data_IF_565585425536
#
_entry.id   IF_565585425536
#
_cell.length_a   1.000
_cell.length_b   1.000
_cell.length_c   1.000
_cell.angle_alpha   90.00
_cell.angle_beta   90.00
_cell.angle_gamma   90.00
#
_symmetry.space_group_name_H-M   'P 1'
#
loop_
_entity.id
_entity.type
_entity.pdbx_description
1 polymer ?
#
# COMPACT_ATOMS: atom_id res chain seq x y z
N UNK A 1 -82.79 -39.38 26.69
CA UNK A 1 -82.37 -38.96 28.14
C UNK A 1 -81.00 -39.44 28.39
N UNK A 2 -79.93 -38.19 28.69
CA UNK A 2 -78.37 -38.65 29.34
C UNK A 2 -77.49 -39.79 28.51
N UNK A 3 -76.71 -38.54 27.56
CA UNK A 3 -75.60 -38.44 27.53
C UNK A 3 -74.44 -39.45 27.36
N UNK A 4 -73.66 -39.39 26.92
CA UNK A 4 -72.55 -39.53 27.09
C UNK A 4 -71.05 -38.69 25.94
N UNK A 5 -70.05 -38.31 26.41
CA UNK A 5 -69.37 -37.53 25.58
C UNK A 5 -68.18 -37.63 24.93
N UNK A 6 -67.66 -37.69 24.11
CA UNK A 6 -66.29 -38.07 23.51
C UNK A 6 -65.08 -36.56 22.65
N UNK A 7 -64.64 -36.15 23.67
CA UNK A 7 -63.74 -34.97 22.92
C UNK A 7 -62.47 -35.46 23.30
N UNK A 8 -61.81 -35.71 21.97
CA UNK A 8 -60.43 -35.80 22.29
C UNK A 8 -60.27 -34.21 21.86
N UNK A 9 -58.87 -34.08 23.41
CA UNK A 9 -58.26 -32.73 23.09
C UNK A 9 -56.64 -33.40 22.57
N UNK A 10 -56.39 -32.88 21.41
CA UNK A 10 -54.86 -32.70 21.34
C UNK A 10 -54.55 -31.40 21.83
N UNK A 11 -53.36 -31.92 23.04
CA UNK A 11 -52.45 -30.52 23.45
C UNK A 11 -51.14 -30.53 22.34
N UNK A 12 -51.15 -28.99 21.85
CA UNK A 12 -50.09 -28.35 21.45
C UNK A 12 -48.90 -28.15 22.34
N UNK A 13 -48.09 -28.70 22.17
CA UNK A 13 -46.68 -28.49 22.74
C UNK A 13 -45.79 -27.85 22.00
N UNK A 14 -46.13 -26.21 22.23
CA UNK A 14 -45.23 -25.02 21.54
C UNK A 14 -43.64 -25.22 22.33
N UNK A 15 -42.88 -26.02 22.31
CA UNK A 15 -41.01 -25.79 22.59
C UNK A 15 -40.75 -24.52 22.39
N UNK A 16 -40.78 -23.25 22.64
CA UNK A 16 -40.50 -22.50 22.88
C UNK A 16 -38.96 -22.24 22.94
N UNK A 17 -37.63 -22.52 21.94
CA UNK A 17 -36.51 -22.36 21.89
C UNK A 17 -35.67 -20.71 21.98
N UNK A 18 -35.31 -20.06 23.56
CA UNK A 18 -35.27 -18.91 23.71
C UNK A 18 -34.10 -19.28 23.14
N UNK A 19 -33.53 -18.61 21.98
CA UNK A 19 -32.39 -18.50 21.03
C UNK A 19 -32.10 -17.08 22.14
N UNK A 20 -30.88 -17.53 22.79
CA UNK A 20 -29.94 -16.47 23.50
C UNK A 20 -28.82 -15.95 22.13
N UNK A 21 -29.79 -14.50 22.13
CA UNK A 21 -29.23 -13.94 21.04
C UNK A 21 -28.13 -12.75 21.81
N UNK A 22 -26.68 -13.28 21.18
CA UNK A 22 -25.84 -12.63 21.69
C UNK A 22 -25.78 -11.51 20.79
N UNK A 23 -25.63 -10.31 21.70
CA UNK A 23 -25.54 -8.79 21.27
C UNK A 23 -24.30 -8.76 21.30
N UNK A 24 -23.62 -8.89 20.05
CA UNK A 24 -21.48 -8.49 20.44
C UNK A 24 -21.89 -7.07 20.36
N UNK A 25 -21.33 -6.81 21.81
CA UNK A 25 -20.63 -5.63 22.46
C UNK A 25 -20.42 -4.97 20.82
N UNK A 26 -20.90 -3.57 20.37
CA UNK A 26 -20.71 -2.78 19.93
C UNK A 26 -19.39 -2.45 19.91
N UNK A 27 -18.35 -2.54 18.64
CA UNK A 27 -16.77 -1.87 18.49
C UNK A 27 -17.23 -0.96 19.09
N UNK A 28 -15.90 -0.56 19.39
CA UNK A 28 -15.78 1.27 20.10
C UNK A 28 -14.83 1.39 19.27
N UNK A 29 -15.23 2.59 18.33
CA UNK A 29 -15.17 3.91 17.78
C UNK A 29 -13.41 3.85 18.07
N UNK A 30 -12.35 3.99 17.62
CA UNK A 30 -11.28 4.20 17.70
C UNK A 30 -10.81 5.23 17.00
N UNK A 31 -10.25 6.66 17.63
CA UNK A 31 -9.19 7.28 17.07
C UNK A 31 -7.89 6.56 16.60
N UNK A 32 -7.09 6.54 15.75
CA UNK A 32 -6.40 5.98 15.19
C UNK A 32 -5.27 7.59 14.69
N UNK A 33 -3.90 7.26 15.55
CA UNK A 33 -3.30 9.08 15.11
C UNK A 33 -2.38 8.50 14.46
N UNK A 34 -1.46 9.08 13.23
CA UNK A 34 -0.37 8.40 12.69
C UNK A 34 0.34 9.91 12.48
N UNK A 35 1.80 10.02 12.79
CA UNK A 35 2.49 11.49 12.73
C UNK A 35 3.21 10.90 11.04
N UNK A 36 3.44 11.11 9.95
CA UNK A 36 3.67 10.92 8.83
C UNK A 36 4.44 12.24 8.47
N UNK A 37 5.76 12.05 7.81
CA UNK A 37 6.25 13.11 7.20
C UNK A 37 6.77 12.89 6.07
N UNK A 38 6.74 14.14 4.81
CA UNK A 38 7.30 13.77 3.54
C UNK A 38 9.04 14.05 3.89
N UNK A 39 9.95 12.94 3.72
CA UNK A 39 11.26 13.20 3.80
C UNK A 39 12.42 13.53 2.12
N UNK A 40 13.21 13.92 1.88
CA UNK A 40 14.01 14.11 0.93
C UNK A 40 14.81 13.43 1.57
N UNK A 41 14.89 12.20 0.28
CA UNK A 41 16.20 10.49 0.59
C UNK A 41 16.84 10.49 -0.67
N UNK A 42 18.20 9.70 -0.58
CA UNK A 42 18.51 9.33 -1.57
C UNK A 42 17.95 7.94 -1.73
N UNK A 43 17.61 7.55 -2.14
CA UNK A 43 16.88 6.28 -2.39
C UNK A 43 17.81 5.07 -3.87
N UNK A 44 18.29 4.77 -3.29
CA UNK A 44 18.79 3.34 -4.35
C UNK A 44 18.04 2.09 -4.86
N UNK A 45 17.67 1.94 -6.27
CA UNK A 45 16.75 0.68 -6.63
C UNK A 45 17.21 -0.46 -6.18
N UNK A 46 18.46 -0.43 -6.71
CA UNK A 46 19.12 -1.83 -6.93
C UNK A 46 20.64 -1.60 -5.66
N UNK A 47 20.32 -1.67 -4.28
CA UNK A 47 21.26 -1.32 -3.11
C UNK A 47 22.88 -2.44 -3.34
N UNK A 48 22.36 -3.53 -3.54
CA UNK A 48 23.80 -4.60 -3.98
C UNK A 48 24.57 -4.81 -5.01
N UNK A 49 23.77 -3.36 -5.78
CA UNK A 49 24.54 -3.14 -7.15
C UNK A 49 24.88 -4.72 -8.00
N UNK A 50 23.70 -5.57 -8.11
CA UNK A 50 23.87 -7.22 -8.46
C UNK A 50 22.45 -7.21 -8.98
N UNK A 51 22.17 -8.10 -9.63
CA UNK A 51 20.84 -8.75 -10.20
C UNK A 51 21.01 -10.27 -9.24
N UNK A 52 20.18 -9.90 -8.44
CA UNK A 52 20.40 -11.23 -7.24
C UNK A 52 19.36 -12.41 -7.60
N UNK A 53 18.40 -12.22 -8.18
CA UNK A 53 17.62 -13.76 -9.13
C UNK A 53 18.35 -14.14 -10.32
N UNK A 54 19.54 -13.05 -11.17
CA UNK A 54 20.39 -13.91 -11.86
C UNK A 54 21.38 -14.30 -11.14
N UNK A 55 21.56 -13.49 -10.09
CA UNK A 55 23.33 -13.97 -9.75
C UNK A 55 24.63 -13.30 -10.60
N UNK A 56 24.15 -11.98 -11.21
CA UNK A 56 24.77 -11.40 -12.32
C UNK A 56 25.14 -10.11 -11.60
N UNK A 57 26.04 -9.22 -12.47
CA UNK A 57 25.83 -7.90 -12.51
C UNK A 57 25.20 -7.58 -12.94
N UNK A 58 24.13 -6.03 -12.84
CA UNK A 58 23.07 -5.28 -13.26
C UNK A 58 24.12 -5.40 -14.62
N UNK A 59 22.47 -5.02 -15.80
CA UNK A 59 22.77 -4.63 -16.79
C UNK A 59 23.26 -3.66 -16.96
N UNK A 60 23.86 -3.30 -18.11
CA UNK A 60 24.81 -2.16 -18.79
C UNK A 60 23.66 -0.90 -18.77
N UNK A 61 24.20 0.40 -17.82
CA UNK A 61 23.19 1.01 -17.81
C UNK A 61 22.62 2.05 -19.65
N UNK A 62 21.81 2.57 -19.90
CA UNK A 62 21.36 3.44 -20.84
C UNK A 62 22.46 4.46 -20.71
N UNK A 63 22.98 5.06 -22.15
CA UNK A 63 24.01 6.29 -21.61
C UNK A 63 23.27 7.52 -21.28
N UNK A 64 21.67 7.50 -21.46
CA UNK A 64 20.97 8.89 -20.77
C UNK A 64 20.68 8.59 -19.50
N UNK A 65 21.13 7.02 -18.40
CA UNK A 65 20.39 6.83 -17.22
C UNK A 65 21.83 7.60 -16.07
N UNK A 66 21.28 8.56 -15.47
CA UNK A 66 21.61 8.52 -14.60
C UNK A 66 22.89 8.43 -13.46
N UNK A 67 22.26 7.18 -13.16
CA UNK A 67 22.04 6.18 -12.28
C UNK A 67 21.49 5.25 -11.17
N UNK A 68 22.02 4.35 -10.46
CA UNK A 68 21.13 3.93 -9.58
C UNK A 68 20.88 4.64 -8.56
N UNK A 69 20.76 5.49 -8.00
CA UNK A 69 20.55 6.38 -7.28
C UNK A 69 19.62 7.88 -7.77
N UNK A 70 18.73 7.68 -6.64
CA UNK A 70 18.10 9.25 -6.87
C UNK A 70 17.54 10.09 -5.30
N UNK A 71 17.42 11.38 -5.93
CA UNK A 71 16.25 11.73 -4.58
C UNK A 71 15.25 11.73 -4.71
N UNK A 72 14.40 11.56 -3.75
CA UNK A 72 13.04 10.91 -3.58
C UNK A 72 12.25 11.66 -2.52
N UNK A 73 11.49 11.84 -2.51
CA UNK A 73 10.14 12.59 -1.03
C UNK A 73 9.68 11.23 -0.96
N UNK A 74 9.60 10.17 -0.04
CA UNK A 74 8.86 9.47 0.63
C UNK A 74 8.33 9.72 1.97
N UNK A 75 7.75 9.25 2.58
CA UNK A 75 6.42 9.63 3.30
C UNK A 75 7.08 8.47 4.22
N UNK A 76 7.25 8.89 5.55
CA UNK A 76 7.99 8.18 6.75
C UNK A 76 7.19 8.49 7.77
N UNK A 77 7.33 7.31 9.02
CA UNK A 77 6.27 7.58 10.18
C UNK A 77 7.12 8.20 11.38
N UNK A 78 6.75 8.53 12.10
CA UNK A 78 7.64 9.47 13.48
C UNK A 78 6.44 8.90 14.76
N UNK A 79 7.22 8.80 15.92
CA UNK A 79 6.93 8.05 17.09
C UNK A 79 5.47 9.15 17.59
N UNK A 80 6.05 9.97 17.50
CA UNK A 80 4.77 12.03 18.03
C UNK A 80 4.77 13.09 17.15
N UNK A 81 3.97 13.87 17.77
CA UNK A 81 3.90 15.15 16.87
C UNK A 81 4.93 16.19 17.05
N UNK A 82 6.07 15.51 17.47
CA UNK A 82 7.23 17.01 17.71
C UNK A 82 7.98 16.08 16.21
N UNK A 83 7.86 14.83 15.37
CA UNK A 83 8.44 15.10 14.85
C UNK A 83 10.27 14.68 14.46
N UNK A 84 10.62 14.44 16.06
CA UNK A 84 12.06 14.89 15.99
C UNK A 84 12.55 13.13 16.24
N UNK A 85 11.81 12.25 16.51
CA UNK A 85 12.00 10.68 16.32
C UNK A 85 11.31 9.94 15.13
N UNK A 86 12.15 9.40 14.18
CA UNK A 86 11.79 8.59 13.00
C UNK A 86 11.28 6.84 13.65
N UNK A 87 10.01 6.54 13.38
CA UNK A 87 9.71 5.08 14.10
C UNK A 87 10.54 3.95 13.57
N UNK A 88 11.15 3.69 13.75
CA UNK A 88 12.08 2.65 12.91
C UNK A 88 11.42 1.51 12.34
N UNK A 89 11.66 1.43 11.16
CA UNK A 89 10.98 -0.03 10.41
C UNK A 89 11.66 -1.38 11.02
N UNK A 90 11.10 -2.24 12.12
CA UNK A 90 11.82 -4.06 11.95
C UNK A 90 12.33 -4.51 11.03
N UNK A 91 12.67 -5.64 10.89
CA UNK A 91 12.86 -6.15 9.64
C UNK A 91 12.11 -6.95 9.25
N UNK A 92 10.87 -6.93 9.48
CA UNK A 92 9.52 -7.63 9.41
C UNK A 92 8.90 -6.72 8.13
N UNK A 93 8.78 -5.27 8.44
CA UNK A 93 8.60 -4.40 7.72
C UNK A 93 9.54 -3.68 6.35
N UNK A 94 10.91 -4.06 6.27
CA UNK A 94 11.90 -3.68 5.87
C UNK A 94 11.59 -3.79 4.49
N UNK A 95 11.11 -5.01 3.76
CA UNK A 95 10.13 -4.69 2.65
C UNK A 95 9.49 -4.15 2.18
N UNK A 96 8.78 -2.95 3.03
CA UNK A 96 8.23 -2.04 2.24
C UNK A 96 8.87 -1.30 1.27
N UNK A 97 9.94 -0.93 1.73
CA UNK A 97 11.26 -0.11 1.00
C UNK A 97 10.38 1.05 0.59
N UNK A 98 10.48 2.15 -0.33
CA UNK A 98 10.33 3.01 -0.26
C UNK A 98 8.88 3.38 0.08
N UNK A 99 7.77 2.43 0.02
CA UNK A 99 6.24 3.09 0.18
C UNK A 99 6.28 3.83 1.47
N UNK A 100 5.59 4.13 1.96
CA UNK A 100 5.00 5.07 3.11
C UNK A 100 4.62 3.77 4.31
N UNK A 101 4.56 4.69 5.73
CA UNK A 101 3.62 3.59 6.56
C UNK A 101 2.39 2.90 6.07
N UNK A 102 2.29 1.53 6.73
CA UNK A 102 0.75 1.06 6.67
C UNK A 102 -0.25 1.91 7.79
N UNK A 103 -1.09 2.46 6.85
CA UNK A 103 -2.10 3.03 7.82
C UNK A 103 -3.18 1.81 7.96
N UNK A 104 -3.58 1.84 9.27
CA UNK A 104 -4.26 0.50 9.80
C UNK A 104 -5.97 1.44 10.45
N UNK A 105 -6.94 0.76 10.03
CA UNK A 105 -8.36 1.26 10.99
C UNK A 105 -8.96 -0.05 10.52
N UNK A 106 -10.22 -0.78 11.73
CA UNK A 106 -11.48 -1.00 11.66
C UNK A 106 -12.63 0.01 11.09
N UNK A 107 -13.12 -0.39 10.39
CA UNK A 107 -14.64 0.29 10.16
C UNK A 107 -15.28 0.28 12.05
N UNK A 108 -15.49 2.18 11.62
CA UNK A 108 -15.93 2.88 12.85
C UNK A 108 -15.35 3.49 13.22
N UNK A 109 -14.12 3.30 13.30
CA UNK A 109 -12.64 4.19 13.17
C UNK A 109 -12.21 5.47 12.51
N UNK A 110 -11.83 6.79 13.25
CA UNK A 110 -11.04 7.43 12.69
C UNK A 110 -9.68 7.73 12.28
N UNK A 111 -9.13 7.46 11.48
CA UNK A 111 -7.76 7.98 11.08
C UNK A 111 -7.78 9.82 11.05
N UNK A 112 -6.39 9.74 11.90
CA UNK A 112 -6.07 10.85 12.05
C UNK A 112 -4.35 11.33 11.58
N UNK A 113 -4.48 11.87 10.61
CA UNK A 113 -2.74 11.79 9.66
C UNK A 113 -2.01 13.13 10.16
N UNK A 114 -1.22 13.34 11.55
CA UNK A 114 -0.79 14.70 11.62
C UNK A 114 0.36 14.48 10.41
N UNK A 115 0.70 14.95 9.22
CA UNK A 115 1.69 15.41 8.42
C UNK A 115 2.68 16.65 8.58
N UNK A 116 3.17 16.19 8.51
CA UNK A 116 4.92 17.54 8.68
C UNK A 116 5.67 17.40 7.36
N UNK A 117 5.46 18.44 6.33
CA UNK A 117 6.33 18.14 5.16
C UNK A 117 7.69 18.84 5.29
N UNK A 118 8.80 18.25 5.86
CA UNK A 118 10.05 18.01 5.58
C UNK A 118 10.63 18.63 4.24
N UNK A 119 10.32 18.13 3.23
CA UNK A 119 10.79 18.79 1.73
C UNK A 119 11.05 19.76 1.52
N UNK A 120 11.23 20.40 0.11
CA UNK A 120 11.34 21.74 -0.48
C UNK A 120 10.31 21.59 -1.49
N UNK A 121 9.39 20.39 -1.90
CA UNK A 121 8.19 20.74 -2.76
C UNK A 121 7.05 20.83 -1.92
N UNK A 122 5.40 21.73 -2.34
CA UNK A 122 4.99 21.53 -1.66
C UNK A 122 3.78 19.64 -1.78
N UNK A 123 3.40 19.38 -0.76
CA UNK A 123 3.26 18.27 -0.92
C UNK A 123 1.57 17.98 0.12
N UNK A 124 0.88 17.36 -0.09
CA UNK A 124 -0.68 16.88 0.85
C UNK A 124 -0.53 15.22 0.77
N UNK A 125 -1.88 15.27 1.84
CA UNK A 125 -1.83 13.77 1.81
C UNK A 125 -3.08 13.32 1.54
N UNK A 126 -3.61 12.69 0.37
CA UNK A 126 -4.89 12.57 -0.32
C UNK A 126 -4.28 10.83 -0.07
N UNK A 127 -5.91 10.24 0.74
CA UNK A 127 -6.84 9.10 0.95
C UNK A 127 -7.59 8.60 -0.43
N UNK A 128 -7.67 7.27 -0.70
CA UNK A 128 -8.58 6.56 -1.35
C UNK A 128 -9.55 5.51 -0.54
N UNK A 129 -10.36 5.17 -0.80
CA UNK A 129 -11.40 4.49 -0.06
C UNK A 129 -12.02 5.07 1.35
N UNK A 130 -11.65 6.31 2.20
CA UNK A 130 -12.20 6.66 2.75
C UNK A 130 -13.16 7.86 2.85
N UNK A 131 -13.47 8.15 4.10
CA UNK A 131 -14.19 9.51 4.55
C UNK A 131 -13.79 10.68 4.89
N UNK A 132 -13.58 11.63 3.92
CA UNK A 132 -13.41 12.95 4.31
C UNK A 132 -13.92 14.02 3.95
N UNK A 133 -13.75 15.30 4.69
CA UNK A 133 -14.44 16.21 4.90
C UNK A 133 -13.26 17.28 3.62
N UNK A 134 -14.14 18.43 3.16
CA UNK A 134 -13.07 19.28 2.30
C UNK A 134 -11.60 19.76 2.47
N UNK A 135 -11.61 19.60 4.08
CA UNK A 135 -10.43 20.11 4.50
C UNK A 135 -9.17 19.09 5.00
N UNK A 136 -9.48 17.99 4.26
CA UNK A 136 -9.22 16.75 4.39
C UNK A 136 -8.61 15.68 3.81
N UNK A 137 -9.17 16.56 2.15
CA UNK A 137 -8.92 15.55 1.11
C UNK A 137 -7.38 15.72 0.34
N UNK A 138 -6.88 16.80 0.59
CA UNK A 138 -5.29 16.79 -0.04
C UNK A 138 -5.24 16.76 -1.37
N UNK A 139 -5.89 17.16 -2.08
CA UNK A 139 -6.21 17.37 -3.74
C UNK A 139 -6.63 18.81 -3.92
N UNK A 140 -5.24 19.49 -4.53
CA UNK A 140 -6.42 20.94 -5.28
C UNK A 140 -6.97 20.93 -6.65
N UNK A 141 -8.19 21.20 -6.36
CA UNK A 141 -9.28 21.09 -7.86
C UNK A 141 -9.97 22.39 -7.67
N UNK A 142 -11.05 22.65 -8.59
CA UNK A 142 -11.87 23.94 -8.39
C UNK A 142 -12.89 23.21 -7.75
N UNK A 143 -13.11 23.15 -6.59
CA UNK A 143 -14.36 22.49 -5.97
C UNK A 143 -15.41 23.37 -4.89
N UNK A 144 -15.44 24.59 -5.49
CA UNK A 144 -16.04 25.31 -4.31
C UNK A 144 -15.30 25.50 -2.86
N UNK A 145 -14.76 24.93 -2.40
CA UNK A 145 -14.59 25.37 -1.26
C UNK A 145 -13.99 26.27 -0.37
N UNK A 146 -14.10 26.80 0.70
CA UNK A 146 -13.91 28.16 0.94
C UNK A 146 -11.97 28.12 1.21
N UNK A 147 -11.40 29.39 1.34
CA UNK A 147 -10.24 29.73 1.55
C UNK A 147 -9.54 28.69 2.58
N UNK A 148 -10.18 29.08 4.08
CA UNK A 148 -9.51 28.05 5.11
C UNK A 148 -9.81 26.64 5.11
N UNK A 149 -10.19 26.10 4.27
CA UNK A 149 -10.63 24.70 3.38
C UNK A 149 -9.75 23.93 2.53
N UNK A 150 -8.47 24.89 2.20
CA UNK A 150 -7.78 25.20 1.29
C UNK A 150 -5.57 24.57 1.47
N UNK A 151 -5.56 24.25 2.89
CA UNK A 151 -4.40 24.55 3.34
C UNK A 151 -4.26 22.62 3.66
N UNK A 152 -5.04 21.86 3.32
CA UNK A 152 -4.74 20.68 3.21
C UNK A 152 -3.91 19.86 1.69
N UNK A 153 -4.36 20.99 0.56
CA UNK A 153 -4.37 20.66 -0.95
C UNK A 153 -3.08 20.64 -1.30
N UNK A 154 -2.21 21.51 -0.30
CA UNK A 154 -0.70 21.65 -0.73
C UNK A 154 0.00 22.17 0.37
N UNK A 155 0.61 21.51 1.72
CA UNK A 155 1.62 21.58 2.71
C UNK A 155 2.47 22.32 1.99
N UNK A 156 3.12 23.57 2.20
CA UNK A 156 4.33 24.15 2.12
C UNK A 156 5.46 23.81 2.91
N UNK A 157 6.75 23.62 2.53
CA UNK A 157 8.09 23.58 3.27
C UNK A 157 7.80 23.66 4.43
N UNK A 158 8.16 22.93 5.11
CA UNK A 158 8.04 23.02 7.19
C UNK A 158 6.56 23.30 7.45
N UNK A 159 5.71 22.89 6.54
CA UNK A 159 4.40 23.10 7.20
C UNK A 159 3.75 22.04 7.87
N UNK A 160 2.76 22.23 8.61
CA UNK A 160 1.87 20.94 8.98
C UNK A 160 0.72 21.41 8.92
N UNK A 161 0.15 19.74 8.40
CA UNK A 161 -1.79 19.99 8.31
C UNK A 161 -2.13 18.34 9.16
N UNK A 162 -3.35 18.61 9.76
CA UNK A 162 -4.02 17.22 10.14
C UNK A 162 -5.10 16.89 9.16
N UNK A 163 -5.68 15.64 8.95
CA UNK A 163 -5.98 15.23 8.13
C UNK A 163 -6.71 14.23 8.84
N UNK A 164 -8.46 14.13 8.66
CA UNK A 164 -9.23 13.75 9.19
C UNK A 164 -9.93 12.67 8.45
N UNK A 165 -9.79 11.61 9.05
CA UNK A 165 -10.81 10.60 8.08
C UNK A 165 -11.24 9.68 8.40
N UNK A 166 -12.76 9.45 8.36
CA UNK A 166 -13.55 8.15 8.84
C UNK A 166 -13.96 7.16 8.02
N UNK A 167 -14.09 5.90 8.93
CA UNK A 167 -14.32 4.54 7.98
C UNK A 167 -15.61 4.12 7.84
N UNK A 168 -16.00 4.37 7.44
CA UNK A 168 -17.90 4.34 7.29
C UNK A 168 -17.44 2.36 6.56
N UNK A 169 -19.04 1.93 6.75
CA UNK A 169 -18.86 0.64 5.83
C UNK A 169 -18.83 0.75 4.64
N UNK A 170 -19.11 1.72 3.90
CA UNK A 170 -18.40 1.71 2.25
C UNK A 170 -16.91 1.92 2.55
N UNK A 171 -16.36 2.18 3.23
CA UNK A 171 -14.94 1.95 3.04
C UNK A 171 -13.86 0.56 3.75
N UNK A 172 -15.20 -0.18 4.04
CA UNK A 172 -15.13 -1.47 4.40
C UNK A 172 -14.70 -2.74 3.20
N UNK A 173 -14.13 -3.79 3.62
CA UNK A 173 -14.45 -5.23 2.84
C UNK A 173 -15.70 -5.53 2.58
N UNK A 174 -16.53 -5.20 0.88
CA UNK A 174 -17.45 -6.06 1.00
C UNK A 174 -18.28 -7.32 1.33
N UNK A 175 -19.21 -7.95 0.82
CA UNK A 175 -19.84 -8.78 1.30
C UNK A 175 -18.64 -10.54 0.65
N UNK A 176 -18.09 -10.19 -0.70
CA UNK A 176 -17.24 -11.17 -1.12
C UNK A 176 -16.00 -10.94 -0.52
N UNK A 177 -15.61 -9.98 -0.35
CA UNK A 177 -14.22 -9.62 -0.31
C UNK A 177 -13.42 -10.58 1.45
N UNK A 178 -12.38 -10.23 1.47
CA UNK A 178 -11.77 -11.11 2.79
C UNK A 178 -11.86 -10.02 4.08
N UNK A 179 -11.64 -10.11 5.07
CA UNK A 179 -11.97 -9.82 6.45
C UNK A 179 -11.02 -8.41 6.85
N UNK A 180 -10.22 -7.79 5.04
CA UNK A 180 -9.27 -6.63 5.25
C UNK A 180 -9.22 -6.51 3.70
N UNK A 181 -9.04 -5.04 3.10
CA UNK A 181 -8.91 -4.16 1.90
C UNK A 181 -7.65 -3.44 2.09
N UNK A 182 -7.30 -3.13 0.86
CA UNK A 182 -6.16 -1.94 0.57
C UNK A 182 -6.73 -0.98 0.20
N UNK A 183 -6.38 0.07 0.55
CA UNK A 183 -6.13 1.36 -0.05
C UNK A 183 -5.06 2.08 -0.08
N UNK A 184 -4.73 3.01 -0.80
CA UNK A 184 -3.97 4.00 -0.74
C UNK A 184 -3.90 5.28 -0.31
N UNK A 185 -2.84 6.09 -0.14
CA UNK A 185 -3.16 7.48 0.02
C UNK A 185 -1.73 7.89 -0.81
N UNK A 186 -1.57 8.83 -1.19
CA UNK A 186 -0.45 9.72 -2.34
C UNK A 186 -0.76 11.29 -1.80
N UNK A 187 0.69 12.02 -2.20
CA UNK A 187 0.56 13.51 -2.18
C UNK A 187 -0.21 13.39 -3.91
N UNK A 188 -0.73 14.44 -3.82
CA UNK A 188 -1.82 14.39 -5.18
C UNK A 188 -1.72 16.33 -5.59
N UNK A 189 -0.77 17.05 -5.37
CA UNK A 189 -0.43 18.32 -5.86
C UNK A 189 0.14 18.54 -6.92
N UNK A 190 0.56 17.15 -7.45
CA UNK A 190 0.59 17.33 -8.88
C UNK A 190 0.61 15.49 -9.36
N UNK A 191 -0.41 15.07 -8.62
CA UNK A 191 -0.63 13.72 -9.31
C UNK A 191 0.30 12.78 -9.72
N UNK A 192 0.55 13.24 -11.16
CA UNK A 192 1.09 12.29 -11.27
C UNK A 192 2.55 12.39 -11.38
N UNK A 193 3.22 13.18 -11.53
CA UNK A 193 4.77 13.47 -10.79
C UNK A 193 5.16 13.51 -9.47
N UNK A 194 4.17 13.71 -8.48
CA UNK A 194 4.32 13.21 -7.11
C UNK A 194 4.62 11.67 -7.24
N UNK A 195 3.51 11.14 -7.66
CA UNK A 195 3.84 9.63 -7.34
C UNK A 195 5.61 9.23 -7.66
N UNK A 196 5.79 9.75 -9.10
CA UNK A 196 7.38 9.35 -9.59
C UNK A 196 8.10 9.80 -8.85
N UNK A 197 7.63 10.72 -7.83
CA UNK A 197 8.60 11.24 -6.70
C UNK A 197 8.62 10.53 -5.28
N UNK A 198 8.15 10.05 -5.21
CA UNK A 198 7.98 8.55 -4.14
C UNK A 198 6.76 8.93 -2.80
N UNK A 199 5.76 9.96 -2.53
CA UNK A 199 5.24 9.88 -1.69
C UNK A 199 3.96 9.30 -1.89
N UNK A 200 4.05 8.17 -1.46
CA UNK A 200 2.82 7.39 -1.61
C UNK A 200 2.69 6.12 -0.28
N UNK A 201 1.86 5.50 0.25
CA UNK A 201 1.50 4.35 0.78
C UNK A 201 0.58 3.56 1.38
N UNK A 202 0.07 2.65 1.71
CA UNK A 202 -1.09 1.96 1.80
C UNK A 202 -1.48 2.13 3.05
N UNK A 203 -3.20 2.23 3.13
CA UNK A 203 -4.08 1.66 3.96
C UNK A 203 -4.65 0.96 3.87
N UNK A 204 -4.86 -0.16 5.18
CA UNK A 204 -5.60 -1.48 5.09
C UNK A 204 -6.84 -1.17 6.41
N UNK A 205 -7.84 -1.58 5.19
CA UNK A 205 -9.14 -1.71 6.29
C UNK A 205 -9.43 -2.87 6.65
N UNK A 206 -10.16 -2.87 8.26
CA UNK A 206 -10.56 -4.45 8.42
C UNK A 206 -12.15 -4.20 8.78
N UNK A 207 -12.41 -4.92 8.68
CA UNK A 207 -13.58 -5.70 8.65
C UNK A 207 -14.18 -5.33 10.36
N UNK A 208 -15.65 -4.50 10.66
CA UNK A 208 -15.94 -4.65 11.71
C UNK A 208 -15.80 -5.73 12.52
N UNK A 209 -15.27 -5.69 13.79
CA UNK A 209 -14.64 -6.84 14.53
C UNK A 209 -13.77 -7.37 14.07
N UNK A 210 -13.06 -7.67 13.27
CA UNK A 210 -12.16 -8.61 12.51
C UNK A 210 -10.74 -8.03 12.90
N UNK A 211 -10.85 -6.76 13.42
CA UNK A 211 -9.58 -6.08 14.06
C UNK A 211 -8.83 -6.63 14.99
N UNK A 212 -7.60 -6.89 15.16
CA UNK A 212 -6.54 -6.70 16.16
C UNK A 212 -6.40 -4.97 16.72
N UNK A 213 -5.85 -5.34 17.99
CA UNK A 213 -5.77 -3.61 18.77
C UNK A 213 -5.01 -2.72 18.01
N UNK A 214 -4.32 -3.38 16.94
CA UNK A 214 -3.37 -2.33 15.91
C UNK A 214 -3.76 -1.87 14.76
N UNK A 215 -5.25 -2.98 14.29
CA UNK A 215 -5.66 -3.17 13.39
C UNK A 215 -5.39 -3.78 12.91
N UNK A 216 -4.76 -5.24 12.61
CA UNK A 216 -4.45 -5.69 11.63
C UNK A 216 -5.57 -6.91 11.71
N UNK A 217 -5.87 -7.86 10.96
CA UNK A 217 -7.11 -8.79 10.46
C UNK A 217 -6.60 -9.93 11.66
N UNK A 218 -7.37 -10.51 12.42
CA UNK A 218 -7.49 -11.61 12.97
C UNK A 218 -7.04 -13.12 12.52
N UNK A 219 -7.49 -13.12 11.26
CA UNK A 219 -7.93 -14.56 10.16
C UNK A 219 -6.29 -14.49 9.60
N UNK A 220 -5.69 -13.70 9.45
CA UNK A 220 -4.56 -13.55 9.10
C UNK A 220 -3.20 -13.69 9.53
N UNK A 221 -1.97 -14.37 9.33
CA UNK A 221 -0.94 -14.93 10.33
C UNK A 221 0.24 -13.58 9.85
N UNK A 222 0.12 -13.69 8.55
CA UNK A 222 0.91 -12.53 7.97
C UNK A 222 1.13 -11.75 6.28
N UNK A 223 1.00 -10.47 6.77
CA UNK A 223 0.03 -9.55 5.77
C UNK A 223 1.61 -9.26 5.04
N UNK A 224 1.67 -9.25 3.78
CA UNK A 224 2.35 -8.27 2.46
C UNK A 224 2.04 -7.68 1.87
N UNK A 225 3.06 -6.39 1.73
CA UNK A 225 2.11 -5.23 0.83
C UNK A 225 3.49 -5.38 -0.56
N UNK A 226 2.65 -5.37 -1.63
CA UNK A 226 3.34 -5.35 -3.06
C UNK A 226 3.40 -4.14 -3.56
N UNK A 227 3.64 -3.03 -4.12
CA UNK A 227 2.82 -2.06 -5.14
C UNK A 227 4.39 -2.30 -6.00
N UNK A 228 3.40 -2.48 -7.53
CA UNK A 228 4.52 -2.37 -8.68
C UNK A 228 4.43 -1.25 -9.33
N UNK A 229 5.28 -0.78 -9.45
CA UNK A 229 5.08 0.41 -9.97
C UNK A 229 6.45 1.08 -11.35
N UNK A 230 6.26 1.59 -12.54
CA UNK A 230 6.94 1.93 -13.24
C UNK A 230 7.34 3.85 -12.37
N UNK A 231 8.27 4.18 -12.15
CA UNK A 231 9.01 5.22 -11.99
C UNK A 231 9.93 5.63 -12.32
N UNK A 232 9.10 6.64 -13.31
CA UNK A 232 9.77 7.90 -14.16
C UNK A 232 10.77 8.73 -13.48
N UNK A 233 11.84 8.45 -13.10
CA UNK A 233 12.70 9.65 -12.68
C UNK A 233 12.70 10.78 -13.39
N UNK A 234 12.75 11.00 -14.50
CA UNK A 234 12.26 12.09 -15.67
C UNK A 234 11.15 13.16 -15.69
N UNK A 235 10.34 12.25 -15.07
CA UNK A 235 9.11 13.03 -14.27
C UNK A 235 9.12 13.28 -13.09
N UNK A 236 9.90 12.93 -12.18
CA UNK A 236 10.03 13.17 -10.98
C UNK A 236 10.11 14.39 -10.61
N UNK A 237 9.60 15.57 -9.69
CA UNK A 237 9.85 16.49 -8.97
C UNK A 237 11.16 17.46 -8.57
N UNK A 238 11.83 15.79 -8.50
CA UNK A 238 13.41 15.98 -8.39
C UNK A 238 14.21 15.89 -9.06
N UNK A 239 14.26 16.20 -10.41
CA UNK A 239 14.63 15.92 -11.60
C UNK A 239 15.81 17.20 -11.49
N UNK A 240 15.71 17.70 -10.86
CA UNK A 240 17.09 19.29 -11.23
C UNK A 240 17.70 19.10 -9.99
N UNK A 241 17.61 17.93 -8.84
CA UNK A 241 17.96 17.91 -7.96
C UNK A 241 19.13 16.98 -8.29
N UNK A 242 18.47 15.98 -8.90
CA UNK A 242 19.25 14.81 -9.31
C UNK A 242 20.22 14.97 -10.69
N UNK A 243 20.02 15.82 -11.27
CA UNK A 243 21.00 15.94 -12.44
C UNK A 243 22.23 17.19 -11.55
N UNK A 244 22.07 17.58 -10.40
CA UNK A 244 23.02 18.26 -10.13
C UNK A 244 23.74 17.76 -9.10
N UNK A 245 23.19 16.37 -8.56
CA UNK A 245 23.98 15.87 -7.46
C UNK A 245 25.18 14.93 -8.18
N UNK A 246 25.99 15.05 -7.36
CA UNK A 246 27.00 14.25 -8.35
C UNK A 246 27.06 12.20 -7.63
N UNK A 247 26.04 12.17 -6.84
CA UNK A 247 26.07 11.06 -6.21
C UNK A 247 24.81 10.24 -6.85
N UNK A 248 23.84 11.35 -7.59
CA UNK A 248 22.79 10.45 -8.38
C UNK A 248 23.09 10.46 -9.82
N UNK A 249 24.04 11.30 -10.34
CA UNK A 249 24.58 11.58 -11.89
C UNK A 249 26.44 11.94 -12.38
N UNK A 250 26.62 10.42 -11.24
CA UNK A 250 28.16 10.70 -11.20
C UNK A 250 28.82 10.60 -12.63
N UNK A 251 28.53 10.55 -13.93
CA UNK A 251 28.53 10.64 -15.01
C UNK A 251 27.91 11.77 -16.53
N UNK A 252 27.24 12.79 -15.18
CA UNK A 252 27.15 14.40 -15.30
C UNK A 252 26.54 14.01 -16.93
N UNK A 253 25.33 13.70 -16.95
CA UNK A 253 24.71 13.23 -17.74
C UNK A 253 23.44 14.42 -17.92
N UNK A 254 23.16 15.08 -19.30
CA UNK A 254 22.38 16.48 -18.85
C UNK A 254 21.53 16.22 -20.09
N UNK A 255 19.95 16.78 -19.72
CA UNK A 255 18.95 17.06 -20.57
C UNK A 255 17.49 17.35 -20.25
N UNK A 256 16.81 17.40 -21.24
CA UNK A 256 15.45 18.00 -20.25
C UNK A 256 14.52 16.62 -19.93
N UNK A 257 13.28 16.53 -19.55
CA UNK A 257 12.48 15.50 -19.08
C UNK A 257 12.09 14.61 -20.34
N UNK A 258 11.91 14.87 -21.29
CA UNK A 258 11.57 14.29 -22.48
C UNK A 258 12.81 13.87 -23.06
N UNK A 259 13.78 14.01 -22.86
CA UNK A 259 15.31 13.33 -23.28
C UNK A 259 15.85 12.55 -22.49
N UNK A 260 15.37 12.13 -21.24
CA UNK A 260 15.63 11.29 -20.35
C UNK A 260 14.62 10.54 -19.79
N UNK A 261 13.57 10.74 -20.53
CA UNK A 261 12.31 9.74 -20.81
C UNK A 261 12.58 8.67 -21.15
N UNK A 262 11.95 7.28 -20.23
CA UNK A 262 12.36 5.53 -20.71
C UNK A 262 13.57 5.64 -20.38
N UNK A 263 15.06 6.45 -20.67
CA UNK A 263 16.12 5.81 -20.05
C UNK A 263 16.31 6.22 -18.42
N UNK A 264 15.63 6.79 -17.43
CA UNK A 264 15.37 6.74 -15.66
C UNK A 264 14.01 5.84 -15.30
N UNK A 265 13.60 5.13 -16.31
CA UNK A 265 12.55 4.67 -15.85
C UNK A 265 12.88 3.51 -15.27
N UNK A 266 12.88 3.11 -13.78
CA UNK A 266 12.72 2.05 -12.97
C UNK A 266 11.20 1.20 -12.62
N UNK A 267 10.97 -0.24 -12.74
CA UNK A 267 9.93 -0.78 -13.13
C UNK A 267 10.27 -1.86 -12.07
N UNK A 268 9.54 -1.23 -10.64
CA UNK A 268 9.91 -1.67 -9.37
C UNK A 268 8.88 -2.63 -8.63
N UNK A 269 9.20 -3.58 -7.87
CA UNK A 269 8.62 -3.99 -6.50
C UNK A 269 8.69 -3.25 -5.44
N UNK A 270 8.01 -2.37 -4.79
CA UNK A 270 8.34 -1.50 -3.46
C UNK A 270 8.99 -0.14 -3.45
N UNK A 271 9.92 -0.03 -4.71
CA UNK A 271 10.74 0.45 -4.88
C UNK A 271 11.89 0.18 -5.48
N UNK A 272 12.23 -1.19 -5.73
CA UNK A 272 13.32 -1.96 -6.02
C UNK A 272 13.18 -3.25 -7.13
N UNK A 273 14.56 -3.02 -7.77
CA UNK A 273 14.29 -3.57 -8.84
C UNK A 273 15.73 -5.10 -8.86
N UNK A 274 15.63 -5.60 -9.94
CA UNK A 274 16.63 -6.71 -9.62
C UNK A 274 16.71 -7.83 -8.63
N UNK A 275 15.84 -8.11 -8.40
CA UNK A 275 15.63 -9.11 -6.84
C UNK A 275 16.18 -8.49 -5.66
N UNK A 276 16.24 -6.98 -5.43
CA UNK A 276 17.00 -6.26 -4.79
C UNK A 276 15.91 -6.11 -3.24
N UNK A 277 14.63 -6.57 -3.30
CA UNK A 277 13.62 -6.03 -2.80
C UNK A 277 14.26 -6.84 -1.37
N UNK A 278 14.20 -6.16 -0.31
CA UNK A 278 14.49 -7.47 1.10
C UNK A 278 13.44 -9.06 0.99
N UNK A 279 13.89 -9.49 1.52
CA UNK A 279 13.26 -11.27 1.17
C UNK A 279 11.90 -11.32 1.96
N UNK A 280 10.74 -11.35 1.22
CA UNK A 280 9.45 -11.35 2.13
C UNK A 280 9.50 -12.40 2.59
N UNK A 281 9.06 -12.85 3.79
CA UNK A 281 9.33 -14.41 4.27
C UNK A 281 8.08 -15.16 5.00
N UNK A 282 7.86 -15.92 5.36
CA UNK A 282 6.87 -16.77 5.46
C UNK A 282 6.81 -17.77 5.75
N UNK A 283 5.89 -18.87 6.57
CA UNK A 283 5.66 -19.78 6.78
C UNK A 283 4.91 -21.25 6.43
N UNK A 284 5.52 -22.59 5.73
CA UNK A 284 4.64 -23.21 5.49
C UNK A 284 3.13 -23.50 6.53
N UNK A 285 2.01 -23.11 5.47
CA UNK A 285 0.65 -23.25 6.74
C UNK A 285 0.67 -22.05 7.03
N UNK A 286 1.06 -20.96 7.48
CA UNK A 286 0.58 -19.75 7.55
C UNK A 286 -0.60 -19.22 6.96
N UNK A 287 -1.48 -18.40 7.29
CA UNK A 287 -2.55 -17.67 6.68
C UNK A 287 -1.79 -16.06 5.84
N UNK A 288 -1.55 -16.38 4.54
CA UNK A 288 -0.94 -15.17 4.09
C UNK A 288 -1.72 -13.88 3.50
N UNK A 289 -1.80 -12.91 3.76
CA UNK A 289 -2.89 -12.00 2.75
C UNK A 289 -1.82 -10.82 1.89
N UNK A 290 -1.96 -11.22 1.13
CA UNK A 290 -1.23 -10.18 -0.07
C UNK A 290 -2.06 -8.74 -0.27
N UNK A 291 -1.71 -7.55 -0.33
CA UNK A 291 -1.88 -6.59 -0.59
C UNK A 291 -1.11 -5.96 -1.62
N UNK A 292 -2.06 -5.60 -2.89
CA UNK A 292 -1.56 -5.50 -3.78
C UNK A 292 -1.65 -3.99 -4.23
N UNK A 293 -0.80 -3.44 -4.84
CA UNK A 293 -0.98 -2.08 -5.45
C UNK A 293 -0.45 -1.99 -6.70
N UNK A 294 -0.68 -0.80 -7.53
CA UNK A 294 -0.07 -0.27 -8.62
C UNK A 294 -0.09 1.14 -8.57
N UNK A 295 0.79 1.98 -9.57
CA UNK A 295 1.22 3.61 -9.65
C UNK A 295 0.01 3.56 -10.82
N UNK A 296 0.40 5.43 -10.62
CA UNK A 296 -0.70 5.73 -11.51
C UNK A 296 -0.16 6.07 -12.78
N UNK A 297 0.76 5.87 -13.39
CA UNK A 297 1.04 5.85 -15.26
C UNK A 297 -0.01 5.27 -16.16
N UNK A 298 -0.23 5.71 -17.23
CA UNK A 298 -1.28 5.43 -17.64
C UNK A 298 -0.37 3.73 -18.58
N UNK A 299 0.15 3.62 -18.36
CA UNK A 299 1.35 2.25 -19.03
C UNK A 299 1.27 1.50 -17.95
N UNK A 300 0.99 1.43 -16.59
CA UNK A 300 1.41 0.94 -15.11
C UNK A 300 -0.17 -0.19 -15.21
N UNK A 301 0.68 -1.14 -15.86
CA UNK A 301 0.25 -2.89 -15.89
C UNK A 301 1.14 -3.48 -15.64
N UNK A 302 0.62 -4.46 -14.49
CA UNK A 302 1.47 -5.39 -14.05
C UNK A 302 1.24 -6.97 -13.98
N UNK A 303 2.02 -8.09 -13.89
CA UNK A 303 1.11 -9.25 -14.05
C UNK A 303 2.21 -9.43 -12.80
N UNK A 304 1.35 -9.50 -11.26
CA UNK A 304 1.90 -10.24 -10.20
C UNK A 304 2.10 -11.32 -10.41
N UNK A 305 3.13 -12.30 -10.23
CA UNK A 305 3.14 -13.77 -10.30
C UNK A 305 3.98 -14.68 -9.36
N UNK A 306 3.51 -15.43 -8.64
CA UNK A 306 4.19 -16.55 -7.62
C UNK A 306 4.48 -17.74 -8.04
N UNK A 307 5.68 -17.73 -8.42
CA UNK A 307 6.07 -19.02 -8.61
C UNK A 307 6.44 -20.08 -7.44
N UNK A 308 5.42 -21.13 -8.09
CA UNK A 308 5.53 -22.12 -6.97
C UNK A 308 4.70 -22.30 -5.60
N UNK A 309 3.56 -21.21 -5.67
CA UNK A 309 2.58 -21.38 -5.12
C UNK A 309 1.22 -20.72 -6.14
N UNK A 310 0.23 -21.17 -5.25
CA UNK A 310 -1.18 -20.17 -6.04
C UNK A 310 -1.71 -19.24 -4.66
N UNK A 311 -2.58 -18.62 -5.35
CA UNK A 311 -3.02 -17.14 -4.51
C UNK A 311 -4.71 -17.52 -4.63
N UNK A 312 -5.61 -16.99 -3.75
CA UNK A 312 -7.22 -17.07 -3.76
C UNK A 312 -7.39 -15.85 -4.09
N UNK A 313 -8.09 -15.49 -5.12
CA UNK A 313 -8.62 -13.73 -5.87
C UNK A 313 -10.14 -13.96 -6.04
N UNK A 314 -10.91 -13.37 -5.49
CA UNK A 314 -12.23 -13.54 -5.67
C UNK A 314 -12.77 -14.69 -5.90
N UNK A 315 -12.62 -15.61 -4.75
CA UNK A 315 -13.05 -17.44 -4.79
C UNK A 315 -12.46 -17.93 -5.62
N UNK A 316 -11.50 -17.46 -6.57
CA UNK A 316 -10.60 -18.16 -7.76
C UNK A 316 -9.13 -18.23 -7.32
N UNK A 317 -8.38 -19.37 -7.90
CA UNK A 317 -7.24 -19.52 -7.44
C UNK A 317 -6.42 -18.98 -8.64
N UNK A 318 -5.17 -19.15 -8.77
CA UNK A 318 -4.52 -18.10 -9.32
C UNK A 318 -3.28 -18.41 -8.85
N UNK A 319 -2.55 -18.31 -10.14
CA UNK A 319 -0.37 -18.01 -9.74
C UNK A 319 -0.34 -16.42 -10.16
N UNK A 320 -1.18 -15.77 -11.24
CA UNK A 320 -1.04 -14.42 -11.55
C UNK A 320 -1.90 -13.49 -11.65
N UNK A 321 -1.85 -12.56 -11.23
CA UNK A 321 -2.79 -11.67 -11.06
C UNK A 321 -2.81 -10.18 -11.92
N UNK A 322 -3.56 -10.00 -12.67
CA UNK A 322 -3.93 -8.53 -13.70
C UNK A 322 -3.42 -7.01 -12.61
N UNK A 323 -2.36 -6.38 -12.80
CA UNK A 323 -3.30 -5.09 -11.95
C UNK A 323 -2.88 -3.72 -13.31
N UNK A 324 -3.97 -2.95 -13.46
CA UNK A 324 -4.18 -1.80 -14.38
C UNK A 324 -3.81 -0.68 -13.28
N UNK A 325 -3.42 0.52 -13.62
CA UNK A 325 -3.22 1.86 -12.97
C UNK A 325 -4.05 1.86 -11.63
N UNK A 326 -3.35 2.38 -10.77
CA UNK A 326 -4.80 2.58 -9.11
C UNK A 326 -4.86 1.47 -9.20
N UNK A 327 -4.91 0.14 -9.51
CA UNK A 327 -5.56 -1.09 -8.90
C UNK A 327 -4.85 -1.13 -7.51
N UNK A 328 -6.17 -1.62 -6.71
CA UNK A 328 -5.77 -2.51 -5.76
C UNK A 328 -6.31 -3.53 -5.24
N UNK A 329 -5.52 -5.02 -4.79
CA UNK A 329 -6.07 -6.22 -4.95
C UNK A 329 -5.50 -6.80 -3.58
N UNK A 330 -6.24 -7.75 -3.34
CA UNK A 330 -5.48 -8.39 -2.38
C UNK A 330 -6.36 -10.07 -2.53
N UNK A 331 -5.38 -10.78 -2.26
CA UNK A 331 -5.29 -12.25 -2.44
C UNK A 331 -4.46 -12.92 -0.93
N UNK A 332 -5.13 -13.96 -1.07
CA UNK A 332 -4.71 -14.82 0.19
C UNK A 332 -3.86 -16.37 -0.58
N UNK A 333 -3.24 -16.48 0.41
CA UNK A 333 -2.07 -17.47 -0.01
C UNK A 333 -2.11 -18.70 1.03
N UNK A 334 -2.39 -20.03 1.04
CA UNK A 334 -1.56 -20.59 1.77
C UNK A 334 -0.35 -21.69 1.71
N UNK A 335 0.89 -21.00 2.01
CA UNK A 335 2.03 -21.67 1.18
C UNK A 335 2.40 -23.19 1.49
N UNK A 336 3.16 -23.91 0.91
CA UNK A 336 2.45 -25.41 0.96
C UNK A 336 4.06 -25.91 0.91
N UNK A 337 4.56 -25.21 -0.46
CA UNK A 337 5.94 -25.36 -0.14
C UNK A 337 7.15 -24.80 -0.16
N UNK A 338 7.71 -25.38 0.44
CA UNK A 338 9.24 -24.73 1.26
C UNK A 338 10.25 -24.12 -0.02
N UNK A 339 10.88 -23.00 0.68
CA UNK A 339 12.19 -22.88 -0.66
C UNK A 339 11.94 -21.34 -1.25
N UNK A 340 13.14 -20.67 -1.70
CA UNK A 340 12.73 -19.33 -1.57
C UNK A 340 12.55 -19.27 -3.53
N UNK A 341 11.41 -18.42 -4.11
CA UNK A 341 10.79 -18.40 -4.71
C UNK A 341 10.86 -17.08 -5.93
N UNK A 342 10.60 -17.04 -6.72
CA UNK A 342 10.53 -15.67 -7.53
C UNK A 342 9.18 -15.12 -7.60
N UNK A 343 9.22 -13.99 -7.35
CA UNK A 343 7.94 -12.91 -7.50
C UNK A 343 8.05 -11.81 -8.15
N UNK A 344 7.55 -11.61 -9.46
CA UNK A 344 7.75 -10.77 -10.64
C UNK A 344 6.59 -10.69 -11.53
N UNK A 345 6.83 -9.24 -11.99
CA UNK A 345 5.69 -8.85 -13.14
C UNK A 345 5.66 -9.94 -14.36
N UNK A 346 5.15 -10.85 -14.60
CA UNK A 346 5.47 -11.97 -15.55
C UNK A 346 4.94 -10.92 -17.16
N UNK A 347 4.76 -9.92 -17.24
CA UNK A 347 4.39 -9.22 -18.96
C UNK A 347 6.34 -8.90 -18.99
N UNK A 348 6.62 -9.39 -20.68
CA UNK A 348 7.79 -9.49 -20.46
C UNK A 348 8.96 -8.57 -20.72
N UNK A 349 8.47 -7.62 -20.84
CA UNK A 349 9.30 -5.74 -20.87
C UNK A 349 9.76 -5.54 -19.11
N UNK A 350 8.52 -6.07 -18.52
CA UNK A 350 9.02 -5.71 -17.01
C UNK A 350 10.12 -6.93 -16.21
N UNK A 351 9.67 -7.69 -16.80
CA UNK A 351 10.48 -8.80 -16.56
C UNK A 351 12.09 -8.72 -16.52
N UNK A 352 11.88 -8.30 -18.01
CA UNK A 352 13.41 -8.27 -18.84
C UNK A 352 14.15 -7.11 -18.55
N UNK A 353 13.31 -5.94 -17.52
CA UNK A 353 14.08 -4.71 -17.31
C UNK A 353 14.25 -5.04 -15.58
N UNK A 354 14.11 -5.86 -15.15
CA UNK A 354 14.28 -6.58 -13.95
C UNK A 354 13.25 -6.39 -12.67
N UNK A 355 12.17 -5.87 -13.17
CA UNK A 355 10.57 -5.98 -12.09
C UNK A 355 10.84 -7.34 -11.26
N UNK A 356 11.37 -7.83 -10.15
CA UNK A 356 11.48 -8.68 -9.69
C UNK A 356 11.99 -8.88 -8.69
N UNK A 357 11.55 -9.64 -7.64
CA UNK A 357 11.74 -9.94 -6.22
C UNK A 357 11.69 -11.39 -5.67
N UNK A 358 12.13 -11.70 -4.85
CA UNK A 358 12.47 -12.95 -4.62
C UNK A 358 11.29 -12.89 -3.05
N UNK A 359 10.78 -14.25 -2.71
CA UNK A 359 10.09 -14.82 -1.24
C UNK A 359 10.54 -15.89 -0.31
N UNK A 360 10.62 -16.12 0.15
CA UNK A 360 10.68 -17.34 1.12
C UNK A 360 9.83 -17.65 2.10
N UNK A 361 9.51 -19.05 1.73
CA UNK A 361 8.59 -20.18 2.52
C UNK A 361 9.08 -20.89 3.50
N UNK A 362 9.68 -20.41 4.43
CA UNK A 362 10.02 -21.52 5.37
C UNK A 362 9.56 -22.75 5.88
N UNK A 363 9.90 -24.08 6.36
CA UNK A 363 9.80 -25.24 6.49
C UNK A 363 8.07 -25.16 7.98
#
# INVERSE_FOLDING_TARGET
MVVERWKWLAAVALTIVAGLIVVAAPAQSRVRTYYIAADDVRWNFAPSGQDLVAGKALPPRHPLQLGWVYHKAIYREYTDATFCHLKARGPHDAYLGLLGPVIRAEVGDTIVVRFKNNTRLHLSVHPHGVKYDKASEGAPYRDGSARREKSDDAVPPGGVHTYTWTVPERAAPGPMDPSSIVWMYHSHTDEVRDVDTGPIGPIIITRRGMARPDGSPKDVDVELVAMFSQMDESQSRMLTANLADPVTNPHHVAGSADKLQNANQFLTINGFDYGNLPMLTMTKGQRVRWYLLSSMDDNDFHAPTWHGQTVLYDGQRASTLMLGPMDMKVADMLPDNPGVWLFDCSLGVHLEAGMTARFAVLP
#
